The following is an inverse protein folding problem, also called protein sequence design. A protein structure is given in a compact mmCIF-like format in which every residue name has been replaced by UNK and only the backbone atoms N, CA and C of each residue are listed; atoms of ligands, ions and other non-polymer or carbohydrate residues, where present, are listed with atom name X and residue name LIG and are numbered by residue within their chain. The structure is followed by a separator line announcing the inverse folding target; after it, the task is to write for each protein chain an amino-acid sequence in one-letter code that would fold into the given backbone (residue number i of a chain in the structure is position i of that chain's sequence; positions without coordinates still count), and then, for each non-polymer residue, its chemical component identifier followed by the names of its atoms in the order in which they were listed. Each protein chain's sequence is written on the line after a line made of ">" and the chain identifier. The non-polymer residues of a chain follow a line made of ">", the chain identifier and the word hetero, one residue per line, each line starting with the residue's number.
data_IF_277953596304
#
_entry.id   IF_277953596304
#
_cell.length_a   1.000
_cell.length_b   1.000
_cell.length_c   1.000
_cell.angle_alpha   90.00
_cell.angle_beta   90.00
_cell.angle_gamma   90.00
#
_symmetry.space_group_name_H-M   'P 1'
#
loop_
_entity.id
_entity.type
_entity.pdbx_description
1 polymer ?
#
# COMPACT_ATOMS: atom_id res chain seq x y z
N UNK A 1 -8.77 -39.40 1.69
CA UNK A 1 -9.12 -38.22 1.66
C UNK A 1 -7.88 -36.90 2.61
N UNK A 2 -7.12 -36.44 1.43
CA UNK A 2 -5.58 -35.90 2.44
C UNK A 2 -6.24 -34.79 3.32
N UNK A 3 -5.22 -35.29 4.49
CA UNK A 3 -6.02 -34.07 5.38
C UNK A 3 -4.76 -32.95 5.07
N UNK A 4 -5.57 -31.49 5.02
CA UNK A 4 -5.09 -30.34 5.08
C UNK A 4 -3.98 -30.73 6.05
N UNK A 5 -3.16 -30.15 6.17
CA UNK A 5 -2.24 -30.01 6.93
C UNK A 5 -2.11 -28.36 7.88
N UNK A 6 -2.59 -28.06 8.58
CA UNK A 6 -2.81 -26.81 8.94
C UNK A 6 -1.35 -26.29 9.24
N UNK A 7 -1.23 -25.27 8.59
CA UNK A 7 0.33 -24.99 9.18
C UNK A 7 0.11 -24.14 10.65
N UNK A 8 1.12 -24.16 11.55
CA UNK A 8 1.04 -23.21 12.38
C UNK A 8 1.12 -21.30 12.09
N UNK A 9 0.63 -20.99 12.90
CA UNK A 9 0.19 -19.49 13.16
C UNK A 9 1.69 -18.52 13.59
N UNK A 10 2.10 -18.16 12.75
CA UNK A 10 3.40 -17.21 13.19
C UNK A 10 3.36 -17.22 14.13
N UNK A 11 4.24 -17.01 15.00
CA UNK A 11 4.63 -16.39 16.38
C UNK A 11 5.73 -14.79 16.09
N UNK A 12 6.12 -14.48 17.40
CA UNK A 12 6.82 -13.05 17.36
C UNK A 12 8.22 -13.87 17.64
N UNK A 13 9.14 -13.27 16.37
CA UNK A 13 10.46 -14.23 16.13
C UNK A 13 10.78 -14.97 14.95
N UNK A 14 9.19 -15.63 15.00
CA UNK A 14 8.97 -16.74 13.68
C UNK A 14 9.53 -15.76 12.29
N UNK A 15 10.15 -16.53 11.11
CA UNK A 15 10.20 -15.73 9.61
C UNK A 15 8.59 -16.05 9.06
N UNK A 16 8.51 -14.14 8.81
CA UNK A 16 6.96 -14.23 8.14
C UNK A 16 6.58 -15.09 7.00
N UNK A 17 5.80 -15.86 6.60
CA UNK A 17 5.50 -16.42 5.27
C UNK A 17 5.44 -15.72 4.62
N UNK A 18 6.61 -15.88 3.42
CA UNK A 18 6.26 -15.27 2.07
C UNK A 18 4.58 -15.70 1.41
N UNK A 19 4.36 -14.19 0.67
CA UNK A 19 3.65 -13.87 -0.38
C UNK A 19 3.62 -12.83 -1.63
N UNK A 20 3.04 -13.44 -2.83
CA UNK A 20 2.96 -13.02 -3.87
C UNK A 20 1.83 -12.71 -4.45
N UNK A 21 0.99 -11.33 -4.14
CA UNK A 21 -0.65 -11.23 -4.45
C UNK A 21 -1.15 -10.40 -5.03
N UNK A 22 -2.04 -10.64 -6.08
CA UNK A 22 -2.76 -9.13 -6.46
C UNK A 22 -3.35 -8.20 -5.40
N UNK A 23 -3.29 -6.75 -5.95
CA UNK A 23 -3.85 -6.07 -4.90
C UNK A 23 -5.08 -5.16 -6.10
N UNK A 24 -5.93 -4.94 -5.17
CA UNK A 24 -7.55 -4.41 -5.30
C UNK A 24 -6.80 -2.88 -6.08
N UNK A 25 -5.89 -2.52 -5.85
CA UNK A 25 -5.59 -1.20 -6.17
C UNK A 25 -4.68 -1.08 -8.08
N UNK A 26 -4.84 -2.82 -8.18
CA UNK A 26 -3.40 -2.59 -9.15
C UNK A 26 -2.27 -3.36 -9.03
N UNK A 27 -1.82 -4.35 -9.94
CA UNK A 27 -0.17 -4.43 -9.57
C UNK A 27 -0.58 -5.93 -8.57
N UNK A 28 0.60 -6.21 -7.88
CA UNK A 28 0.97 -7.39 -7.50
C UNK A 28 2.05 -6.86 -6.08
N UNK A 29 2.03 -7.66 -4.70
CA UNK A 29 2.76 -6.76 -3.64
C UNK A 29 3.55 -8.58 -3.38
N UNK A 30 4.45 -8.42 -3.54
CA UNK A 30 5.44 -9.17 -2.70
C UNK A 30 6.09 -8.51 -1.35
N UNK A 31 5.97 -9.52 -0.41
CA UNK A 31 6.15 -9.18 0.82
C UNK A 31 7.68 -8.88 1.56
N UNK A 32 8.49 -9.84 0.54
CA UNK A 32 9.97 -9.57 1.20
C UNK A 32 10.48 -8.23 0.18
N UNK A 33 9.28 -7.61 -0.81
CA UNK A 33 10.10 -6.60 -1.38
C UNK A 33 9.63 -5.57 -0.62
N UNK A 34 8.47 -5.45 -0.17
CA UNK A 34 7.81 -4.31 1.21
C UNK A 34 8.31 -4.08 1.88
N UNK A 35 8.82 -5.54 2.49
CA UNK A 35 10.01 -5.38 4.43
C UNK A 35 11.31 -4.66 3.96
N UNK A 36 11.84 -4.76 2.74
CA UNK A 36 13.37 -4.32 2.07
C UNK A 36 12.89 -2.59 2.19
N UNK A 37 11.61 -1.90 2.41
CA UNK A 37 11.53 -0.87 2.28
C UNK A 37 11.23 0.00 4.40
N UNK A 38 10.79 -0.82 4.53
CA UNK A 38 10.76 -0.57 5.87
C UNK A 38 9.31 -1.65 6.31
N UNK A 39 9.01 -1.93 7.21
CA UNK A 39 8.05 -2.73 8.91
C UNK A 39 6.71 -2.38 7.70
N UNK A 40 6.13 -3.85 8.03
CA UNK A 40 4.95 -4.21 7.35
C UNK A 40 3.91 -4.50 7.86
N UNK A 41 2.29 -4.06 8.47
CA UNK A 41 1.38 -4.35 9.16
C UNK A 41 0.84 -4.80 8.05
N UNK A 42 1.04 -6.51 8.29
CA UNK A 42 -0.25 -7.46 7.61
C UNK A 42 -1.44 -7.62 8.34
N UNK A 43 -2.29 -7.47 7.87
CA UNK A 43 -3.79 -7.45 8.90
C UNK A 43 -4.37 -8.67 7.67
N UNK A 44 -4.99 -9.63 7.97
CA UNK A 44 -5.82 -10.40 7.53
C UNK A 44 -7.05 -10.56 8.15
N UNK A 45 -8.19 -10.04 7.36
CA UNK A 45 -9.58 -9.98 7.69
C UNK A 45 -10.92 -11.09 6.48
N UNK A 46 -11.57 -11.11 7.42
CA UNK A 46 -12.17 -12.30 7.16
C UNK A 46 -13.12 -11.68 5.43
N UNK A 47 -13.50 -10.65 5.58
CA UNK A 47 -14.53 -10.14 4.54
C UNK A 47 -15.09 -8.68 4.47
N UNK A 48 -16.20 -8.00 3.99
CA UNK A 48 -16.95 -6.87 4.00
C UNK A 48 -17.74 -7.26 4.70
N UNK A 49 -18.17 -8.57 5.12
CA UNK A 49 -19.59 -8.83 5.71
C UNK A 49 -19.29 -9.06 7.26
N UNK A 50 -18.17 -8.91 7.76
CA UNK A 50 -17.25 -8.29 9.24
C UNK A 50 -17.67 -7.11 9.31
N UNK A 51 -18.58 -6.85 10.19
CA UNK A 51 -18.61 -5.70 10.73
C UNK A 51 -17.41 -5.26 11.87
N UNK A 52 -17.37 -6.02 12.31
CA UNK A 52 -15.62 -5.85 13.30
C UNK A 52 -13.98 -5.45 12.46
N UNK A 53 -14.40 -6.19 11.19
CA UNK A 53 -13.22 -5.84 10.19
C UNK A 53 -12.91 -4.72 9.76
N UNK A 54 -14.73 -4.55 9.00
CA UNK A 54 -14.62 -2.93 8.24
C UNK A 54 -14.36 -1.54 9.46
N UNK A 55 -14.78 -1.90 10.32
CA UNK A 55 -14.49 -1.33 11.54
C UNK A 55 -12.92 -0.96 11.79
N UNK A 56 -11.92 -1.81 12.22
CA UNK A 56 -10.98 -1.55 12.23
C UNK A 56 -9.96 -1.10 11.20
N UNK A 57 -10.42 -1.87 9.88
CA UNK A 57 -10.28 -1.27 9.02
C UNK A 57 -10.28 0.22 8.64
N UNK A 58 -11.06 0.59 9.02
CA UNK A 58 -11.43 2.37 8.93
C UNK A 58 -10.60 3.10 10.17
N UNK A 59 -10.43 2.50 11.17
CA UNK A 59 -10.11 2.68 12.33
C UNK A 59 -8.28 2.63 11.81
N UNK A 60 -7.65 2.03 11.10
CA UNK A 60 -6.45 2.10 10.51
C UNK A 60 -6.42 3.16 9.56
N UNK A 61 -7.30 3.35 8.60
CA UNK A 61 -7.36 4.63 7.83
C UNK A 61 -7.42 5.50 8.19
N UNK A 62 -8.16 5.90 9.35
CA UNK A 62 -7.58 7.30 10.21
C UNK A 62 -5.95 7.28 10.81
N UNK A 63 -5.09 6.10 10.85
CA UNK A 63 -4.50 6.25 11.40
C UNK A 63 -2.97 6.24 10.01
N UNK A 64 -3.17 5.94 8.61
CA UNK A 64 -2.43 5.20 7.76
C UNK A 64 -1.45 6.04 7.35
N UNK A 65 -2.07 7.53 7.20
CA UNK A 65 -0.79 8.74 7.25
C UNK A 65 0.08 8.73 8.17
N UNK A 66 -0.41 8.61 9.44
CA UNK A 66 0.78 8.43 10.71
C UNK A 66 1.68 6.71 10.32
N UNK A 67 1.26 5.87 10.01
CA UNK A 67 2.03 5.19 10.03
C UNK A 67 2.56 5.19 8.72
N UNK A 68 2.55 5.45 7.66
CA UNK A 68 3.41 5.85 6.68
C UNK A 68 4.59 6.63 6.98
N UNK A 69 4.18 8.18 7.98
CA UNK A 69 5.53 9.01 8.30
C UNK A 69 6.09 8.46 9.18
N UNK A 70 5.86 6.62 10.01
CA UNK A 70 6.70 6.26 10.77
C UNK A 70 7.50 4.85 10.01
N UNK A 71 7.55 5.34 8.31
CA UNK A 71 8.48 4.78 7.60
C UNK A 71 7.38 3.37 6.93
N UNK A 72 6.38 2.79 7.75
CA UNK A 72 5.64 1.69 7.54
C UNK A 72 4.48 1.57 7.01
N UNK A 73 3.93 0.12 6.04
CA UNK A 73 3.12 -0.18 5.55
C UNK A 73 1.72 -0.86 6.64
N UNK A 74 0.83 -0.55 5.52
CA UNK A 74 -0.45 -1.57 5.85
C UNK A 74 -0.92 -2.30 4.63
N UNK A 75 -0.96 -3.73 5.03
CA UNK A 75 -1.84 -4.73 3.87
C UNK A 75 -2.53 -5.51 4.44
N UNK A 76 -3.51 -4.87 4.07
CA UNK A 76 -4.49 -5.84 4.03
C UNK A 76 -4.91 -7.39 3.18
N UNK A 77 -5.12 -8.46 4.00
CA UNK A 77 -5.26 -9.48 2.67
C UNK A 77 -7.03 -10.30 3.38
N UNK A 78 -7.44 -10.30 2.39
CA UNK A 78 -8.89 -11.10 2.37
C UNK A 78 -8.99 -12.40 1.26
N UNK A 79 -9.28 -13.03 1.72
CA UNK A 79 -10.07 -14.28 0.94
C UNK A 79 -11.32 -14.03 -0.23
N UNK A 80 -10.71 -14.49 -1.26
CA UNK A 80 -12.36 -13.85 -1.89
C UNK A 80 -11.52 -13.87 -3.24
N UNK A 81 -12.75 -12.83 -4.33
CA UNK A 81 -12.43 -12.32 -5.49
C UNK A 81 -11.58 -10.55 -5.88
N UNK A 82 -11.48 -9.99 -6.61
CA UNK A 82 -10.94 -8.84 -6.79
C UNK A 82 -12.12 -8.00 -6.60
N UNK A 83 -13.19 -7.94 -6.90
CA UNK A 83 -14.37 -7.03 -6.53
C UNK A 83 -14.22 -6.79 -4.96
N UNK A 84 -14.78 -7.95 -4.61
CA UNK A 84 -15.36 -8.13 -2.75
C UNK A 84 -14.19 -7.15 -2.08
N UNK A 85 -12.64 -7.22 -2.44
CA UNK A 85 -11.50 -6.75 -2.08
C UNK A 85 -11.15 -5.19 -2.23
N UNK A 86 -11.89 -5.02 -3.87
CA UNK A 86 -12.01 -3.03 -3.99
C UNK A 86 -13.50 -2.69 -3.37
N UNK A 87 -14.33 -3.66 -3.30
CA UNK A 87 -15.65 -2.48 -2.50
C UNK A 87 -15.09 -2.82 -1.25
N UNK A 88 -14.48 -3.30 -0.47
CA UNK A 88 -13.95 -3.54 0.95
C UNK A 88 -12.85 -2.15 1.22
N UNK A 89 -12.09 -1.77 0.38
CA UNK A 89 -11.17 -0.76 0.16
C UNK A 89 -11.72 0.32 0.01
N UNK A 90 -12.75 0.29 -0.86
CA UNK A 90 -13.87 1.80 -0.77
C UNK A 90 -14.32 1.98 0.35
N UNK A 91 -15.05 0.68 0.73
CA UNK A 91 -16.48 1.01 2.05
C UNK A 91 -15.33 1.63 3.38
N UNK A 92 -13.87 1.11 3.65
CA UNK A 92 -13.00 0.92 4.47
C UNK A 92 -12.10 2.75 4.23
N UNK A 93 -12.19 3.12 3.74
CA UNK A 93 -11.40 4.53 2.73
C UNK A 93 -10.20 4.03 2.89
N UNK A 94 -9.38 3.34 3.25
CA UNK A 94 -8.08 2.57 3.24
C UNK A 94 -7.49 3.29 2.01
N UNK A 95 -6.32 3.34 1.96
CA UNK A 95 -5.35 3.80 0.90
C UNK A 95 -4.25 2.71 0.35
N UNK A 96 -4.02 2.27 1.35
CA UNK A 96 -2.90 1.38 1.44
C UNK A 96 -3.42 -0.24 0.62
N UNK A 97 -2.62 -0.99 0.57
CA UNK A 97 -3.45 -2.01 -0.30
C UNK A 97 -3.88 -3.43 0.49
N UNK A 98 -4.83 -3.25 -0.36
CA UNK A 98 -5.72 -4.56 -0.14
C UNK A 98 -5.67 -5.94 -1.22
N UNK A 99 -4.78 -6.82 -0.45
CA UNK A 99 -5.12 -8.08 -1.35
C UNK A 99 -5.39 -8.46 -1.20
N UNK A 100 -5.96 -9.34 -2.39
CA UNK A 100 -7.16 -10.90 -2.27
C UNK A 100 -6.46 -12.06 -3.04
N UNK A 101 -6.43 -13.19 -1.65
CA UNK A 101 -5.95 -14.03 -1.47
C UNK A 101 -6.77 -15.26 -2.35
N UNK A 102 -7.15 -14.93 -3.77
CA UNK A 102 -7.84 -16.10 -4.71
C UNK A 102 -7.99 -17.54 -4.19
N UNK A 103 -6.55 -17.99 -4.12
CA UNK A 103 -6.34 -19.30 -4.13
C UNK A 103 -6.28 -19.93 -2.56
N UNK A 104 -6.25 -19.14 -1.36
CA UNK A 104 -6.11 -19.17 0.08
C UNK A 104 -4.66 -19.74 0.12
N UNK A 105 -3.77 -19.41 -0.22
CA UNK A 105 -2.63 -19.88 -0.08
C UNK A 105 -1.45 -19.01 0.79
N UNK A 106 -1.59 -17.59 0.99
CA UNK A 106 -1.09 -17.03 2.00
C UNK A 106 -2.33 -17.40 3.14
N UNK A 107 -3.29 -16.99 3.13
CA UNK A 107 -4.13 -17.29 4.30
C UNK A 107 -3.72 -19.00 5.02
N UNK A 108 -3.56 -20.06 4.31
CA UNK A 108 -2.96 -20.86 4.59
C UNK A 108 -1.28 -21.04 5.52
N UNK A 109 -0.92 -21.00 4.71
CA UNK A 109 0.49 -20.60 5.04
C UNK A 109 0.66 -19.63 6.75
N UNK A 110 -0.06 -19.14 6.60
CA UNK A 110 -0.21 -18.15 7.68
C UNK A 110 -0.94 -18.95 8.82
N UNK A 111 -1.58 -20.76 8.72
CA UNK A 111 -2.63 -20.80 9.48
C UNK A 111 -4.08 -20.56 10.11
N UNK A 112 -4.43 -19.38 9.04
CA UNK A 112 -5.56 -18.43 9.60
C UNK A 112 -6.75 -18.81 8.56
N UNK A 113 -6.55 -20.17 8.20
CA UNK A 113 -7.84 -20.38 6.69
C UNK A 113 -8.88 -21.04 7.83
N UNK A 114 -9.65 -20.69 8.24
CA UNK A 114 -11.01 -21.44 8.33
C UNK A 114 -12.45 -21.40 7.62
N UNK A 115 -13.20 -22.58 7.96
CA UNK A 115 -14.62 -22.57 7.19
C UNK A 115 -15.94 -22.77 8.00
N UNK A 116 -16.78 -22.11 7.64
CA UNK A 116 -17.94 -22.26 8.26
C UNK A 116 -19.17 -22.14 6.88
N UNK A 117 -20.35 -22.20 7.80
CA UNK A 117 -21.32 -22.89 6.48
C UNK A 117 -22.01 -21.74 6.29
N UNK A 118 -22.03 -20.70 6.67
CA UNK A 118 -22.36 -19.52 5.78
C UNK A 118 -21.39 -18.62 5.04
N UNK A 119 -20.23 -18.46 5.21
CA UNK A 119 -19.30 -17.66 4.18
C UNK A 119 -18.64 -18.56 3.64
N UNK A 120 -18.35 -19.68 3.78
CA UNK A 120 -17.89 -20.77 3.21
C UNK A 120 -16.21 -20.27 3.77
N UNK A 121 -15.10 -20.76 3.00
CA UNK A 121 -13.90 -20.42 3.66
C UNK A 121 -13.16 -19.20 3.53
N UNK A 122 -12.54 -18.60 4.75
CA UNK A 122 -12.33 -17.18 5.45
C UNK A 122 -10.87 -17.49 5.72
N UNK A 123 -10.44 -15.56 5.87
CA UNK A 123 -9.14 -15.31 6.91
C UNK A 123 -9.64 -15.41 8.19
N UNK A 124 -9.24 -15.94 9.16
CA UNK A 124 -9.18 -15.35 10.46
C UNK A 124 -8.86 -14.29 10.68
N UNK A 125 -9.14 -13.57 11.67
CA UNK A 125 -9.12 -11.87 11.67
C UNK A 125 -7.57 -12.06 12.41
N UNK A 126 -6.75 -11.16 11.89
CA UNK A 126 -5.10 -11.90 12.77
C UNK A 126 -4.29 -10.03 12.16
N UNK A 127 -3.17 -9.67 12.96
CA UNK A 127 -2.47 -8.25 12.54
C UNK A 127 -1.49 -9.04 12.95
N UNK A 128 -0.52 -8.70 12.36
CA UNK A 128 1.33 -9.33 12.25
C UNK A 128 2.02 -7.83 12.06
N UNK A 129 2.94 -7.43 12.63
CA UNK A 129 3.67 -6.42 12.57
C UNK A 129 5.23 -7.35 12.32
N UNK A 130 5.71 -6.92 10.78
CA UNK A 130 6.71 -7.91 9.98
C UNK A 130 7.66 -6.65 9.97
N UNK A 131 9.14 -7.11 10.13
CA UNK A 131 10.41 -5.99 10.20
C UNK A 131 11.10 -6.10 8.77
N UNK A 132 12.04 -5.25 9.20
CA UNK A 132 12.80 -5.10 7.43
C UNK A 132 13.65 -6.55 7.39
N UNK A 133 13.80 -7.55 8.76
CA UNK A 133 14.32 -8.78 8.46
C UNK A 133 13.63 -9.53 8.06
N UNK A 134 12.09 -9.44 7.59
CA UNK A 134 11.39 -10.30 7.06
C UNK A 134 10.80 -11.06 8.46
N UNK A 135 11.01 -10.72 9.76
CA UNK A 135 10.15 -11.30 10.91
C UNK A 135 9.29 -10.45 11.64
N UNK A 136 8.46 -11.66 12.36
CA UNK A 136 7.05 -11.17 12.79
C UNK A 136 7.76 -10.65 14.27
N UNK A 137 7.55 -9.18 14.60
CA UNK A 137 7.74 -8.75 15.92
C UNK A 137 6.94 -8.21 16.42
N UNK A 138 5.77 -8.26 16.01
CA UNK A 138 4.29 -8.64 16.77
C UNK A 138 2.99 -9.24 16.21
N UNK A 139 2.20 -10.22 16.81
CA UNK A 139 1.06 -11.03 16.47
C UNK A 139 -0.10 -11.10 17.68
N UNK A 140 -1.17 -10.43 16.55
CA UNK A 140 -2.39 -10.14 17.62
C UNK A 140 -3.40 -11.23 16.36
N UNK A 141 -4.05 -12.45 17.15
CA UNK A 141 -4.86 -13.55 15.95
C UNK A 141 -6.38 -13.37 17.09
N UNK A 142 -7.01 -13.16 16.37
CA UNK A 142 -8.23 -13.15 16.77
C UNK A 142 -8.87 -12.20 17.72
N UNK A 143 -7.99 -11.06 17.76
CA UNK A 143 -8.18 -9.57 18.53
C UNK A 143 -7.73 -8.67 17.51
N UNK A 144 -8.31 -7.22 17.57
CA UNK A 144 -7.84 -5.78 16.84
C UNK A 144 -7.36 -5.68 17.57
N UNK A 145 -5.66 -5.17 17.45
CA UNK A 145 -5.48 -4.06 18.21
C UNK A 145 -5.97 -2.82 17.60
N UNK A 146 -6.15 -1.75 18.28
CA UNK A 146 -6.40 0.12 18.05
C UNK A 146 -5.16 0.37 17.01
N UNK A 147 -5.54 1.26 15.95
CA UNK A 147 -4.98 1.75 15.22
C UNK A 147 -3.59 2.39 15.95
N UNK A 148 -4.02 3.10 16.78
CA UNK A 148 -2.44 3.84 17.68
C UNK A 148 -1.57 2.79 18.53
N UNK A 149 -2.44 1.34 18.66
CA UNK A 149 -1.47 0.32 19.33
C UNK A 149 -0.55 -0.11 17.99
N UNK A 150 -1.64 0.11 17.43
CA UNK A 150 -0.43 -0.48 15.94
C UNK A 150 0.68 0.71 15.60
N UNK A 151 0.37 1.81 15.44
CA UNK A 151 0.96 3.09 15.48
C UNK A 151 2.14 3.01 16.41
N UNK A 152 1.93 2.83 17.84
CA UNK A 152 3.07 3.19 18.84
C UNK A 152 3.98 1.90 18.69
N UNK A 153 3.21 0.64 18.20
CA UNK A 153 4.60 -0.30 17.90
C UNK A 153 5.68 -0.14 16.84
N UNK A 154 4.84 0.07 15.67
CA UNK A 154 5.70 0.37 14.18
C UNK A 154 7.02 1.59 15.02
N UNK A 155 6.12 2.77 15.06
CA UNK A 155 6.97 3.83 15.91
C UNK A 155 8.03 3.52 16.72
N UNK A 156 8.07 2.43 17.93
CA UNK A 156 9.06 1.94 18.34
C UNK A 156 10.19 1.15 17.59
N UNK A 157 9.40 0.19 16.54
CA UNK A 157 10.21 -0.33 15.75
C UNK A 157 11.24 0.61 14.80
N UNK A 158 10.75 1.58 14.52
CA UNK A 158 11.77 2.55 13.02
C UNK A 158 12.37 3.51 13.81
N UNK A 159 11.67 3.78 14.98
CA UNK A 159 12.28 5.30 15.56
C UNK A 159 11.54 6.70 15.23
N UNK A 160 10.66 6.15 14.24
CA UNK A 160 9.88 7.21 13.89
C UNK A 160 8.53 7.50 14.04
N UNK A 161 7.88 8.72 13.77
CA UNK A 161 7.94 10.19 13.96
C UNK A 161 8.81 9.61 15.03
N UNK A 162 9.94 10.62 15.36
CA UNK A 162 10.58 10.82 17.05
C UNK A 162 9.56 11.69 17.70
N UNK A 163 9.48 10.45 18.81
CA UNK A 163 8.13 11.42 19.83
C UNK A 163 8.89 12.99 19.97
N UNK A 164 7.74 13.76 19.63
CA UNK A 164 7.67 15.15 19.98
C UNK A 164 8.61 15.03 21.47
N UNK A 165 9.90 15.39 21.58
CA UNK A 165 10.13 15.19 23.21
C UNK A 165 9.31 16.56 23.43
N UNK A 166 8.65 16.27 24.58
CA UNK A 166 7.82 16.99 25.95
C UNK A 166 9.23 18.20 25.64
N UNK A 167 9.09 19.70 25.06
CA UNK A 167 9.97 20.56 25.81
C UNK A 167 9.78 20.60 27.23
N UNK A 168 10.53 20.07 28.32
CA UNK A 168 10.25 19.92 29.67
C UNK A 168 10.70 21.19 29.77
N UNK A 169 9.90 22.72 29.61
CA UNK A 169 9.94 23.88 30.26
C UNK A 169 10.53 24.04 31.52
N UNK A 170 11.72 23.87 31.96
CA UNK A 170 12.46 24.20 32.92
C UNK A 170 13.57 24.59 32.36
N UNK A 171 14.43 25.38 31.95
CA UNK A 171 15.89 25.57 31.38
C UNK A 171 16.19 27.01 30.87
N UNK A 172 16.20 27.98 31.64
CA UNK A 172 16.23 29.37 31.49
C UNK A 172 17.93 29.07 31.88
N UNK A 173 18.94 28.97 30.36
CA UNK A 173 19.93 28.80 30.82
C UNK A 173 20.28 29.79 29.45
N UNK A 174 21.38 31.39 29.98
CA UNK A 174 21.83 33.00 29.92
C UNK A 174 22.89 31.81 28.66
N UNK A 175 22.49 32.67 27.50
CA UNK A 175 23.10 33.49 26.30
C UNK A 175 24.11 33.65 26.52
N UNK A 176 25.46 33.71 26.81
CA UNK A 176 26.60 34.19 26.64
C UNK A 176 26.99 35.55 25.77
N UNK A 177 26.35 36.71 25.70
CA UNK A 177 26.40 37.64 25.21
C UNK A 177 27.81 38.04 24.29
N UNK A 178 27.77 37.30 23.00
CA UNK A 178 29.12 37.64 22.36
C UNK A 178 29.62 38.85 21.63
N UNK A 179 30.50 39.61 22.14
CA UNK A 179 31.25 41.08 22.25
C UNK A 179 31.55 41.11 20.66
N UNK A 180 31.26 42.31 20.16
CA UNK A 180 31.68 42.95 19.14
C UNK A 180 32.89 43.28 19.40
N UNK A 181 33.81 42.57 17.68
CA UNK A 181 35.21 43.00 17.97
C UNK A 181 35.01 43.56 16.56
N UNK A 182 35.37 44.88 16.53
CA UNK A 182 35.40 45.45 15.45
C UNK A 182 37.29 44.98 14.92
N UNK A 183 37.89 45.46 13.24
CA UNK A 183 38.75 45.50 12.85
C UNK A 183 38.96 44.84 11.53
N UNK A 184 38.85 45.49 10.39
CA UNK A 184 40.10 46.04 9.76
C UNK A 184 40.42 45.36 8.46
N UNK A 185 40.04 45.88 7.57
CA UNK A 185 40.49 45.35 5.79
C UNK A 185 41.91 44.79 5.77
N UNK A 186 41.86 43.86 4.55
CA UNK A 186 43.07 42.88 4.14
C UNK A 186 42.48 42.67 2.91
N UNK A 187 43.02 43.00 1.71
CA UNK A 187 43.12 43.11 0.48
C UNK A 187 43.06 41.65 0.14
N UNK A 188 42.64 41.16 -0.97
CA UNK A 188 44.01 40.39 -1.97
C UNK A 188 43.08 38.88 -2.48
N UNK A 189 42.72 38.83 -3.90
CA UNK A 189 42.97 37.85 -5.13
C UNK A 189 41.35 36.93 -5.18
N UNK A 190 41.36 37.19 -6.46
CA UNK A 190 40.36 36.63 -7.33
C UNK A 190 40.77 34.89 -7.64
N UNK A 191 39.80 34.23 -7.80
CA UNK A 191 39.91 32.78 -8.25
C UNK A 191 38.93 32.31 -8.64
N UNK A 192 37.72 32.62 -9.48
CA UNK A 192 36.52 32.15 -9.94
C UNK A 192 36.43 30.68 -9.87
N UNK A 193 35.12 30.19 -9.65
CA UNK A 193 34.74 28.93 -9.80
C UNK A 193 33.48 29.27 -10.28
N UNK A 194 33.01 29.13 -11.73
CA UNK A 194 31.43 29.35 -12.06
C UNK A 194 30.69 27.76 -11.24
N UNK A 195 29.78 27.70 -10.83
CA UNK A 195 28.84 26.71 -10.53
C UNK A 195 27.57 27.47 -11.31
N UNK A 196 27.48 26.67 -12.24
CA UNK A 196 26.05 27.24 -13.05
C UNK A 196 24.96 26.79 -12.64
N UNK A 197 24.17 27.71 -12.16
CA UNK A 197 22.55 27.71 -11.51
C UNK A 197 21.72 27.52 -12.66
N UNK A 198 21.38 26.10 -12.96
CA UNK A 198 20.16 25.59 -14.00
C UNK A 198 18.92 26.01 -13.54
N UNK A 199 18.62 27.58 -13.46
CA UNK A 199 16.97 27.79 -13.46
C UNK A 199 16.04 27.18 -14.47
N UNK A 200 16.01 26.27 -13.59
CA UNK A 200 14.62 25.85 -14.22
C UNK A 200 13.32 26.35 -14.30
N UNK A 201 13.51 26.79 -15.43
CA UNK A 201 12.57 27.46 -16.64
C UNK A 201 11.13 26.53 -16.54
N UNK A 202 10.63 27.26 -15.72
CA UNK A 202 8.80 26.70 -15.22
C UNK A 202 8.23 26.71 -16.64
N UNK A 203 8.01 26.06 -17.42
CA UNK A 203 6.89 26.08 -18.52
C UNK A 203 5.73 26.32 -18.38
N UNK A 204 5.21 27.36 -19.49
CA UNK A 204 3.95 28.09 -19.56
C UNK A 204 2.77 26.89 -19.33
N UNK A 205 1.23 27.06 -19.17
CA UNK A 205 0.35 26.03 -19.06
C UNK A 205 0.32 26.12 -20.67
N UNK A 206 0.50 27.03 -21.54
CA UNK A 206 0.20 26.12 -22.60
C UNK A 206 1.10 25.27 -23.62
N UNK A 207 2.85 25.92 -23.36
CA UNK A 207 3.89 24.75 -23.71
C UNK A 207 3.67 22.96 -23.50
N UNK A 208 2.70 23.48 -21.68
CA UNK A 208 2.17 21.60 -20.78
C UNK A 208 1.51 21.30 -21.85
N UNK A 209 0.71 21.79 -22.14
CA UNK A 209 -0.82 21.50 -23.30
C UNK A 209 -0.26 20.87 -24.74
N UNK A 210 0.60 21.80 -24.86
CA UNK A 210 1.21 21.12 -26.43
C UNK A 210 2.00 19.95 -26.37
N UNK A 211 3.15 19.77 -25.08
CA UNK A 211 3.76 18.42 -24.79
C UNK A 211 2.84 17.16 -24.54
N UNK A 212 1.86 17.70 -24.17
CA UNK A 212 0.75 16.47 -23.38
C UNK A 212 0.21 16.04 -24.99
N UNK A 213 -0.05 17.01 -25.67
CA UNK A 213 -0.94 16.45 -27.11
C UNK A 213 0.12 15.88 -28.10
N UNK A 214 1.44 16.19 -28.21
CA UNK A 214 2.44 15.64 -29.06
C UNK A 214 2.82 14.32 -28.65
N UNK A 215 3.15 14.06 -26.97
CA UNK A 215 2.96 12.68 -26.50
C UNK A 215 2.02 11.90 -26.49
N UNK A 216 0.52 12.16 -26.12
CA UNK A 216 -1.04 11.78 -27.14
C UNK A 216 -0.34 10.90 -28.54
N UNK A 217 0.17 11.83 -29.43
CA UNK A 217 -0.08 12.05 -30.79
C UNK A 217 0.96 10.54 -30.87
N UNK A 218 1.96 10.80 -30.73
CA UNK A 218 3.46 10.23 -30.80
C UNK A 218 2.75 8.65 -30.08
N UNK A 219 2.26 7.99 -29.28
CA UNK A 219 1.24 6.92 -28.41
C UNK A 219 0.56 6.39 -29.45
N UNK A 220 -0.35 7.41 -30.18
CA UNK A 220 -1.20 6.39 -31.22
C UNK A 220 -0.77 6.25 -32.42
N UNK A 221 0.45 6.47 -32.59
CA UNK A 221 1.45 6.40 -33.48
C UNK A 221 1.94 4.87 -33.40
N UNK A 222 2.37 5.10 -32.05
CA UNK A 222 3.15 3.61 -32.04
C UNK A 222 2.06 2.44 -32.04
N UNK A 223 0.67 2.30 -31.60
CA UNK A 223 -0.57 1.87 -31.58
C UNK A 223 -1.32 1.15 -33.00
N UNK A 224 -0.14 1.32 -33.93
CA UNK A 224 -1.04 1.29 -35.15
C UNK A 224 -1.53 0.04 -35.43
N UNK A 225 -2.38 -0.54 -34.86
CA UNK A 225 -3.12 -1.70 -35.12
C UNK A 225 -4.33 -1.89 -36.53
N UNK A 226 -3.59 -2.21 -37.63
CA UNK A 226 -4.95 -2.82 -38.35
C UNK A 226 -5.82 -3.45 -38.41
N UNK A 227 -7.07 -2.74 -38.20
CA UNK A 227 -8.40 -2.71 -38.36
C UNK A 227 -9.12 -2.87 -39.51
N UNK A 228 -9.20 -4.01 -40.59
CA UNK A 228 -9.46 -4.45 -42.00
C UNK A 228 -11.52 -4.13 -41.61
N UNK A 229 -11.85 -3.21 -42.19
CA UNK A 229 -12.77 -3.48 -42.32
C UNK A 229 -13.44 -4.59 -42.69
N UNK A 230 -14.53 -5.58 -41.87
CA UNK A 230 -15.43 -6.52 -42.28
C UNK A 230 -16.84 -6.15 -43.31
N UNK A 231 -17.01 -6.31 -44.47
CA UNK A 231 -17.91 -5.85 -44.89
C UNK A 231 -19.36 -6.49 -45.05
N UNK A 232 -19.98 -5.75 -44.77
CA UNK A 232 -21.80 -6.37 -44.60
C UNK A 232 -22.08 -7.10 -45.84
N UNK A 233 -22.85 -8.21 -45.94
CA UNK A 233 -23.40 -8.78 -46.93
C UNK A 233 -24.53 -9.48 -45.78
N UNK A 234 -25.74 -8.68 -46.46
CA UNK A 234 -27.09 -9.27 -45.80
C UNK A 234 -27.08 -10.97 -46.48
N UNK A 235 -28.35 -11.78 -45.91
CA UNK A 235 -29.19 -12.50 -46.80
C UNK A 235 -30.16 -12.58 -46.31
N UNK A 236 -31.59 -12.74 -46.51
CA UNK A 236 -33.02 -12.65 -46.17
C UNK A 236 -33.21 -14.08 -46.65
N UNK A 237 -34.19 -14.96 -45.94
CA UNK A 237 -35.07 -15.99 -46.23
C UNK A 237 -35.36 -16.79 -44.99
N UNK A 238 -36.65 -15.83 -44.48
CA UNK A 238 -38.03 -16.06 -45.04
C UNK A 238 -38.25 -18.10 -44.76
N UNK A 239 -39.35 -18.25 -44.11
CA UNK A 239 -40.96 -19.24 -43.77
C UNK A 239 -40.53 -20.14 -42.87
N UNK A 240 -41.53 -19.89 -42.03
CA UNK A 240 -42.99 -20.61 -41.55
C UNK A 240 -43.18 -21.77 -41.27
N UNK A 241 -44.13 -22.25 -41.07
CA UNK A 241 -43.71 -23.32 -40.23
C UNK A 241 -44.82 -24.55 -40.45
N UNK A 242 -44.95 -25.72 -39.62
CA UNK A 242 -45.89 -26.84 -39.84
C UNK A 242 -45.26 -27.52 -37.96
N UNK A 243 -46.17 -27.53 -37.82
CA UNK A 243 -47.55 -28.52 -37.31
C UNK A 243 -47.15 -30.00 -37.06
N UNK A 244 -47.71 -30.49 -36.43
CA UNK A 244 -47.73 -32.29 -36.15
C UNK A 244 -47.88 -33.05 -35.27
N UNK A 245 -48.36 -33.26 -34.33
CA UNK A 245 -48.48 -34.31 -33.58
C UNK A 245 -47.34 -35.04 -31.91
#
# INVERSE_FOLDING_TARGET
>A
MARTKTLPIPEVGDEAPEFHLPSAQGGQLRLSMRTARGPVVVVFYSGGWSEEDVAYFKDLAAKEDEINLAAASIVGIGLGEPHEARDFARETGIKSYVLYDYTGVATREYGLLEKDREHGEYARAATFIVNTDHKVVHAWVGERPEGEEVLAKVSKITGLPKPAEEENADGEEERPKRKKATGEAGDGAERGVEAGEGERKKLSPEERERRRAERRAARNAETGDDAKPQSETGDETEAKPADGE
#
